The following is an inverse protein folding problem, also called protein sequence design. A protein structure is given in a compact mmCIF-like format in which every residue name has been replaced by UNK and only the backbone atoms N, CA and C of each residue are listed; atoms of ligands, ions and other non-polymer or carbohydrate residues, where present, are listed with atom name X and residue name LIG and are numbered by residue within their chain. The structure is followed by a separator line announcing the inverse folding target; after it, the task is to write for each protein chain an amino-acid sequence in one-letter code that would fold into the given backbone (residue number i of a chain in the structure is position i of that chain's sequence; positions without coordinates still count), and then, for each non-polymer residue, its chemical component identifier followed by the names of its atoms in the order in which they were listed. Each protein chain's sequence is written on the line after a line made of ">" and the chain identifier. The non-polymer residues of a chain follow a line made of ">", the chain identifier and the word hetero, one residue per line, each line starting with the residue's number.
data_IF_469539510748
#
_entry.id   IF_469539510748
#
_cell.length_a   1.000
_cell.length_b   1.000
_cell.length_c   1.000
_cell.angle_alpha   90.00
_cell.angle_beta   90.00
_cell.angle_gamma   90.00
#
_symmetry.space_group_name_H-M   'P 1'
#
loop_
_entity.id
_entity.type
_entity.pdbx_description
1 polymer ?
#
# COMPACT_ATOMS: atom_id res chain seq x y z
N UNK A 1 -16.03 -24.23 -69.21
CA UNK A 1 -16.56 -22.96 -69.36
C UNK A 1 -17.72 -23.09 -68.35
N UNK A 2 -17.82 -22.63 -67.11
CA UNK A 2 -19.08 -21.77 -66.52
C UNK A 2 -18.37 -20.96 -65.45
N UNK A 3 -19.43 -19.79 -65.90
CA UNK A 3 -18.94 -18.76 -65.58
C UNK A 3 -19.22 -18.42 -63.95
N UNK A 4 -18.80 -18.15 -62.86
CA UNK A 4 -18.80 -17.47 -61.60
C UNK A 4 -19.26 -15.99 -61.75
N UNK A 5 -20.21 -15.87 -61.34
CA UNK A 5 -20.74 -14.34 -61.19
C UNK A 5 -20.10 -13.76 -59.45
N UNK A 6 -19.48 -12.44 -60.25
CA UNK A 6 -19.34 -11.71 -58.93
C UNK A 6 -20.67 -10.71 -58.46
N UNK A 7 -20.48 -10.67 -57.50
CA UNK A 7 -21.18 -9.77 -56.53
C UNK A 7 -21.26 -10.04 -55.25
N UNK A 8 -20.12 -8.93 -54.92
CA UNK A 8 -20.06 -8.34 -53.92
C UNK A 8 -21.06 -7.04 -53.62
N UNK A 9 -22.37 -6.68 -53.50
CA UNK A 9 -22.58 -5.94 -53.28
C UNK A 9 -22.20 -4.86 -52.03
N UNK A 10 -21.53 -3.85 -51.69
CA UNK A 10 -21.37 -2.88 -50.25
C UNK A 10 -22.79 -3.29 -49.76
N UNK A 11 -23.30 -4.11 -48.43
CA UNK A 11 -23.42 -3.74 -47.47
C UNK A 11 -23.34 -2.71 -46.54
N UNK A 12 -22.76 -1.67 -47.32
CA UNK A 12 -22.92 0.10 -45.85
C UNK A 12 -24.19 -0.46 -44.94
N UNK A 13 -24.18 -1.56 -44.03
CA UNK A 13 -25.35 -1.12 -43.24
C UNK A 13 -25.28 0.24 -42.57
N UNK A 14 -26.19 1.23 -43.36
CA UNK A 14 -26.83 1.99 -43.00
C UNK A 14 -27.64 1.83 -41.19
N UNK A 15 -26.48 2.16 -40.09
CA UNK A 15 -26.91 2.38 -39.02
C UNK A 15 -28.13 2.98 -38.52
N UNK A 16 -29.18 2.37 -38.51
CA UNK A 16 -30.71 3.08 -38.39
C UNK A 16 -30.01 3.64 -36.82
N UNK A 17 -30.36 5.28 -36.94
CA UNK A 17 -29.97 6.14 -36.04
C UNK A 17 -31.40 5.87 -34.88
N UNK A 18 -30.96 5.19 -34.01
CA UNK A 18 -32.23 4.61 -32.97
C UNK A 18 -32.16 5.96 -31.81
N UNK A 19 -31.41 6.42 -31.49
CA UNK A 19 -31.31 7.23 -30.55
C UNK A 19 -31.18 8.81 -31.11
N UNK A 20 -32.29 9.53 -31.25
CA UNK A 20 -32.52 10.56 -31.57
C UNK A 20 -31.67 11.73 -29.97
N UNK A 21 -30.84 13.04 -29.99
CA UNK A 21 -30.33 13.70 -28.85
C UNK A 21 -31.29 14.88 -29.45
N UNK A 22 -31.51 15.73 -28.70
CA UNK A 22 -31.79 17.17 -28.97
C UNK A 22 -31.65 18.06 -27.48
N UNK A 23 -31.34 19.20 -28.02
CA UNK A 23 -31.01 20.09 -27.01
C UNK A 23 -31.71 21.36 -26.57
N UNK A 24 -32.67 22.18 -26.06
CA UNK A 24 -33.55 23.04 -25.96
C UNK A 24 -33.59 23.89 -24.53
N UNK A 25 -33.80 25.04 -24.32
CA UNK A 25 -33.81 25.56 -23.21
C UNK A 25 -34.93 25.43 -22.18
N UNK A 26 -34.70 25.00 -21.25
CA UNK A 26 -35.83 24.67 -20.20
C UNK A 26 -36.58 25.77 -19.08
N UNK A 27 -37.39 27.31 -20.16
CA UNK A 27 -37.85 28.14 -19.62
C UNK A 27 -38.30 28.47 -18.04
N UNK A 28 -39.02 27.16 -17.85
CA UNK A 28 -39.11 27.24 -16.34
C UNK A 28 -38.46 27.49 -15.18
N UNK A 29 -37.07 27.11 -15.49
CA UNK A 29 -36.39 27.41 -14.44
C UNK A 29 -35.08 27.96 -14.49
N UNK A 30 -35.82 29.79 -14.84
CA UNK A 30 -34.77 30.79 -15.00
C UNK A 30 -34.09 31.09 -13.42
N UNK A 31 -33.22 30.91 -13.48
CA UNK A 31 -31.76 32.17 -12.76
C UNK A 31 -32.74 33.64 -12.16
N UNK A 32 -32.17 33.74 -11.00
CA UNK A 32 -32.31 35.35 -10.42
C UNK A 32 -31.61 36.70 -11.30
N UNK A 33 -30.86 35.67 -11.92
CA UNK A 33 -29.65 35.91 -13.18
C UNK A 33 -30.44 36.29 -14.83
N UNK A 34 -31.46 35.42 -14.85
CA UNK A 34 -31.99 35.75 -15.95
C UNK A 34 -31.82 34.48 -16.68
N UNK A 35 -30.82 33.54 -16.71
CA UNK A 35 -30.43 32.96 -17.30
C UNK A 35 -31.34 31.13 -17.15
N UNK A 36 -31.38 30.63 -18.45
CA UNK A 36 -31.92 29.45 -18.48
C UNK A 36 -31.50 27.94 -18.35
N UNK A 37 -31.43 27.01 -17.70
CA UNK A 37 -30.78 25.84 -18.13
C UNK A 37 -30.83 25.32 -19.51
N UNK A 38 -29.76 24.64 -20.19
CA UNK A 38 -29.95 23.30 -21.11
C UNK A 38 -30.53 22.22 -21.13
N UNK A 39 -31.48 21.48 -21.55
CA UNK A 39 -31.68 20.45 -21.08
C UNK A 39 -31.67 19.14 -22.33
N UNK A 40 -31.37 18.04 -22.00
CA UNK A 40 -31.43 17.35 -23.46
C UNK A 40 -32.33 16.44 -23.34
N UNK A 41 -32.86 16.03 -24.18
CA UNK A 41 -33.91 14.95 -24.90
C UNK A 41 -33.76 14.20 -25.86
N UNK A 42 -33.42 12.93 -24.92
CA UNK A 42 -33.78 11.90 -25.70
C UNK A 42 -35.21 11.27 -26.24
N UNK A 43 -34.67 10.37 -27.39
CA UNK A 43 -35.98 9.98 -28.02
C UNK A 43 -35.73 8.54 -28.91
N UNK A 44 -36.36 7.47 -28.81
CA UNK A 44 -36.37 6.23 -29.31
C UNK A 44 -37.57 6.26 -30.46
N UNK A 45 -37.45 5.83 -31.88
CA UNK A 45 -38.81 5.91 -32.45
C UNK A 45 -40.08 6.66 -32.33
N UNK A 46 -39.81 8.09 -31.86
CA UNK A 46 -41.01 9.20 -31.74
C UNK A 46 -41.88 9.10 -30.65
N UNK A 47 -42.17 7.86 -29.61
CA UNK A 47 -43.25 7.44 -28.73
C UNK A 47 -42.17 7.59 -27.68
N UNK A 48 -41.53 7.20 -27.37
CA UNK A 48 -40.23 7.02 -25.52
C UNK A 48 -39.26 8.06 -25.72
N UNK A 49 -39.61 8.94 -24.37
CA UNK A 49 -38.84 10.66 -24.65
C UNK A 49 -38.43 10.27 -22.94
N UNK A 50 -37.25 10.65 -22.70
CA UNK A 50 -36.23 10.62 -21.75
C UNK A 50 -35.53 12.40 -21.64
N UNK A 51 -35.78 12.78 -20.78
CA UNK A 51 -34.89 14.28 -20.53
C UNK A 51 -34.22 14.67 -19.12
N UNK A 52 -33.01 15.33 -19.39
CA UNK A 52 -32.16 15.72 -18.15
C UNK A 52 -31.85 17.09 -18.72
N UNK A 53 -31.40 17.92 -16.89
CA UNK A 53 -30.83 19.35 -17.42
C UNK A 53 -28.75 18.96 -17.60
N UNK A 54 -28.92 18.91 -18.69
CA UNK A 54 -27.27 19.24 -19.02
C UNK A 54 -26.13 20.45 -17.44
N UNK A 55 -26.92 20.60 -16.37
CA UNK A 55 -26.23 21.79 -15.72
C UNK A 55 -25.55 23.20 -16.15
N UNK A 56 -25.74 23.29 -17.61
CA UNK A 56 -25.11 24.30 -18.23
C UNK A 56 -26.63 25.86 -18.28
N UNK A 57 -26.16 26.69 -18.18
CA UNK A 57 -27.03 27.43 -18.27
C UNK A 57 -26.48 28.79 -18.86
N UNK A 58 -27.33 29.49 -19.57
CA UNK A 58 -27.24 30.41 -20.58
C UNK A 58 -28.00 31.79 -20.29
N UNK A 59 -28.22 32.94 -21.38
CA UNK A 59 -29.03 33.49 -22.05
C UNK A 59 -29.83 33.19 -22.90
N UNK A 60 -30.76 33.03 -22.85
CA UNK A 60 -31.83 32.43 -23.98
C UNK A 60 -31.81 33.69 -25.22
N UNK A 61 -31.77 34.71 -25.47
CA UNK A 61 -30.75 35.65 -26.39
C UNK A 61 -29.66 34.83 -27.53
N UNK A 62 -29.00 34.32 -26.76
CA UNK A 62 -27.44 34.05 -27.64
C UNK A 62 -28.14 32.30 -27.66
N UNK A 63 -28.98 31.34 -27.90
CA UNK A 63 -29.29 30.04 -27.91
C UNK A 63 -29.85 30.45 -29.39
N UNK A 64 -29.36 28.97 -30.33
CA UNK A 64 -29.98 29.09 -31.43
C UNK A 64 -30.80 27.67 -31.27
N UNK A 65 -32.10 27.96 -31.80
CA UNK A 65 -32.59 26.78 -31.63
C UNK A 65 -33.20 25.58 -32.74
N UNK A 66 -32.53 25.92 -34.13
CA UNK A 66 -31.97 25.03 -35.31
C UNK A 66 -31.06 24.22 -35.11
N UNK A 67 -29.75 25.40 -34.91
CA UNK A 67 -28.89 24.45 -34.51
C UNK A 67 -28.64 23.64 -32.75
N UNK A 68 -29.36 24.37 -32.40
CA UNK A 68 -29.34 23.65 -30.81
C UNK A 68 -27.32 23.71 -30.08
N UNK A 69 -27.50 24.98 -30.60
CA UNK A 69 -25.97 25.75 -29.88
C UNK A 69 -26.22 26.93 -29.31
N UNK A 70 -25.06 27.46 -28.75
CA UNK A 70 -24.62 28.87 -27.95
C UNK A 70 -24.09 29.65 -29.48
N UNK A 71 -24.84 31.00 -29.84
CA UNK A 71 -23.79 31.84 -30.78
C UNK A 71 -22.82 32.51 -30.32
N UNK A 72 -21.73 32.74 -30.89
CA UNK A 72 -21.26 33.34 -30.91
C UNK A 72 -20.02 32.58 -30.61
N UNK A 73 -18.66 33.49 -30.55
CA UNK A 73 -17.18 33.15 -30.43
C UNK A 73 -16.70 32.95 -29.04
N UNK A 74 -17.53 33.39 -28.22
CA UNK A 74 -16.76 33.68 -26.82
C UNK A 74 -16.19 32.61 -25.81
N UNK A 75 -15.36 32.31 -24.93
CA UNK A 75 -15.08 31.64 -24.76
C UNK A 75 -16.16 30.62 -23.91
N UNK A 76 -17.08 31.33 -22.97
CA UNK A 76 -18.23 30.69 -22.80
C UNK A 76 -18.79 30.15 -23.97
N UNK A 77 -19.22 30.55 -24.48
CA UNK A 77 -19.97 29.60 -25.97
C UNK A 77 -19.64 28.41 -26.22
N UNK A 78 -17.90 28.54 -26.71
CA UNK A 78 -17.31 27.71 -27.56
C UNK A 78 -17.01 26.43 -26.33
N UNK A 79 -17.14 27.04 -24.66
CA UNK A 79 -17.09 25.80 -23.80
C UNK A 79 -18.62 25.24 -23.67
N UNK A 80 -19.57 25.90 -23.82
CA UNK A 80 -20.90 25.15 -23.68
C UNK A 80 -20.97 24.18 -24.80
N UNK A 81 -20.90 24.70 -25.93
CA UNK A 81 -20.90 24.09 -27.40
C UNK A 81 -20.20 22.71 -27.49
N UNK A 82 -19.01 22.94 -26.87
CA UNK A 82 -18.07 21.61 -26.59
C UNK A 82 -18.78 20.51 -26.15
N UNK A 83 -19.06 20.99 -24.37
CA UNK A 83 -19.68 20.05 -23.58
C UNK A 83 -20.97 19.49 -24.10
N UNK A 84 -22.00 20.20 -25.31
CA UNK A 84 -22.44 19.21 -25.39
C UNK A 84 -22.44 18.69 -26.78
N UNK A 85 -21.26 18.62 -27.14
CA UNK A 85 -20.74 17.58 -28.13
C UNK A 85 -20.11 16.53 -26.96
N UNK A 86 -19.82 16.82 -26.37
CA UNK A 86 -18.95 15.71 -25.60
C UNK A 86 -20.59 14.96 -25.21
N UNK A 87 -21.40 15.17 -24.43
CA UNK A 87 -22.80 14.56 -23.70
C UNK A 87 -22.95 13.51 -25.17
N UNK A 88 -23.13 13.84 -26.14
CA UNK A 88 -23.60 13.51 -27.64
C UNK A 88 -23.04 12.84 -27.70
N UNK A 89 -21.85 12.44 -28.13
CA UNK A 89 -20.40 11.57 -27.92
C UNK A 89 -20.39 10.56 -27.26
N UNK A 90 -20.77 11.04 -26.07
CA UNK A 90 -20.90 9.81 -24.94
C UNK A 90 -22.17 8.88 -24.83
N UNK A 91 -23.26 9.61 -25.05
CA UNK A 91 -24.62 9.13 -25.29
C UNK A 91 -23.95 8.15 -26.62
N UNK A 92 -24.26 8.28 -27.95
CA UNK A 92 -23.94 7.95 -29.39
C UNK A 92 -23.38 6.45 -28.87
N UNK A 93 -21.69 6.61 -27.65
CA UNK A 93 -21.07 5.36 -27.51
C UNK A 93 -21.82 4.54 -26.34
N UNK A 94 -22.62 5.07 -25.75
CA UNK A 94 -23.51 4.04 -24.98
C UNK A 94 -24.39 3.33 -25.93
N UNK A 95 -25.33 4.39 -26.79
CA UNK A 95 -25.61 3.36 -27.71
C UNK A 95 -25.35 2.36 -28.71
N UNK A 96 -24.33 2.61 -29.37
CA UNK A 96 -23.62 1.76 -29.87
C UNK A 96 -23.00 0.80 -29.05
N UNK A 97 -22.36 0.42 -27.76
CA UNK A 97 -21.81 -0.86 -27.17
C UNK A 97 -23.09 -1.39 -26.67
N UNK A 98 -24.21 -0.92 -26.46
CA UNK A 98 -25.37 -1.61 -26.04
C UNK A 98 -25.71 -2.37 -27.38
N UNK A 99 -26.05 -1.93 -28.45
CA UNK A 99 -26.39 -2.57 -29.92
C UNK A 99 -25.64 -3.66 -30.25
N UNK A 100 -24.52 -3.36 -29.92
CA UNK A 100 -23.28 -4.48 -30.34
C UNK A 100 -23.35 -5.64 -29.15
N UNK A 101 -23.76 -5.75 -28.41
CA UNK A 101 -23.73 -6.48 -27.18
C UNK A 101 -24.84 -7.24 -27.22
N UNK A 102 -26.41 -6.75 -27.78
CA UNK A 102 -28.01 -6.93 -27.50
C UNK A 102 -28.40 -7.26 -28.74
N UNK A 103 -28.32 -6.62 -29.56
CA UNK A 103 -28.49 -5.90 -31.16
C UNK A 103 -30.36 -5.24 -30.49
N UNK A 104 -30.43 -4.50 -29.07
CA UNK A 104 -31.14 -4.05 -29.18
C UNK A 104 -30.90 -2.63 -28.32
N UNK A 105 -31.83 -1.53 -28.42
CA UNK A 105 -30.74 -0.56 -27.13
C UNK A 105 -32.42 0.54 -26.66
N UNK A 106 -32.50 0.06 -25.11
CA UNK A 106 -33.37 0.27 -24.57
C UNK A 106 -33.27 2.10 -24.17
N UNK A 107 -33.90 2.89 -24.03
CA UNK A 107 -33.72 4.56 -23.61
C UNK A 107 -33.26 4.90 -22.25
N UNK A 108 -34.14 3.96 -21.33
CA UNK A 108 -34.22 3.87 -19.92
C UNK A 108 -32.74 3.05 -19.79
N UNK A 109 -31.76 2.51 -20.47
CA UNK A 109 -30.94 1.78 -20.25
C UNK A 109 -29.52 2.93 -20.43
N UNK A 110 -29.82 3.41 -21.94
CA UNK A 110 -28.36 4.33 -22.31
C UNK A 110 -29.26 5.80 -20.76
N UNK A 111 -30.12 6.12 -20.68
CA UNK A 111 -30.43 7.13 -19.57
C UNK A 111 -29.66 6.56 -18.08
N UNK A 112 -29.88 5.42 -17.74
CA UNK A 112 -29.48 4.85 -16.66
C UNK A 112 -28.08 4.47 -16.40
N UNK A 113 -26.99 3.93 -17.75
CA UNK A 113 -25.93 4.24 -17.68
C UNK A 113 -25.56 5.40 -17.59
N UNK A 114 -25.84 6.58 -18.72
CA UNK A 114 -25.35 8.19 -18.77
C UNK A 114 -25.31 8.53 -17.21
N UNK A 115 -26.64 8.46 -16.86
CA UNK A 115 -26.63 8.80 -15.16
C UNK A 115 -25.96 8.82 -14.19
N UNK A 116 -25.56 6.91 -14.24
CA UNK A 116 -24.76 6.34 -12.96
C UNK A 116 -23.25 6.80 -13.38
N UNK A 117 -22.80 6.90 -14.84
CA UNK A 117 -21.97 7.38 -15.45
C UNK A 117 -21.15 9.18 -15.07
N UNK A 118 -22.28 9.89 -14.87
CA UNK A 118 -22.80 10.98 -14.23
C UNK A 118 -22.39 11.69 -13.38
N UNK A 119 -23.25 10.80 -12.48
CA UNK A 119 -23.64 10.81 -10.89
C UNK A 119 -22.58 10.47 -9.86
N UNK A 120 -21.57 9.19 -10.11
CA UNK A 120 -20.65 8.81 -9.11
C UNK A 120 -19.13 9.61 -9.85
N UNK A 121 -18.79 10.58 -9.71
CA UNK A 121 -17.55 11.56 -9.06
C UNK A 121 -16.95 11.12 -8.17
N UNK A 122 -16.30 10.13 -8.31
CA UNK A 122 -15.15 9.37 -7.17
C UNK A 122 -13.95 10.23 -7.07
N UNK A 123 -14.10 10.36 -5.60
CA UNK A 123 -12.80 11.42 -5.22
C UNK A 123 -12.13 10.30 -4.54
N UNK A 124 -10.78 11.24 -4.07
CA UNK A 124 -9.52 10.62 -3.84
C UNK A 124 -9.96 9.92 -2.28
N UNK A 125 -10.33 11.01 -1.50
CA UNK A 125 -11.21 11.16 -0.22
C UNK A 125 -12.45 9.84 0.29
N UNK A 126 -12.78 9.46 -0.69
CA UNK A 126 -14.22 8.76 -0.82
C UNK A 126 -13.94 7.63 -0.97
N UNK A 127 -12.59 7.57 -2.01
CA UNK A 127 -11.90 6.00 -1.99
C UNK A 127 -11.54 5.78 -0.99
N UNK A 128 -10.75 6.36 -0.05
CA UNK A 128 -9.89 5.85 0.73
C UNK A 128 -11.23 5.85 1.82
N UNK A 129 -11.83 6.02 2.46
CA UNK A 129 -13.21 6.22 3.35
C UNK A 129 -14.00 4.70 3.22
N UNK A 130 -14.18 4.14 1.98
CA UNK A 130 -14.95 3.55 1.82
C UNK A 130 -14.11 2.14 1.64
N UNK A 131 -12.57 2.51 1.30
CA UNK A 131 -11.61 1.04 1.68
C UNK A 131 -11.41 0.87 3.38
N UNK A 132 -11.46 1.81 3.95
CA UNK A 132 -11.09 1.94 5.76
C UNK A 132 -12.45 1.42 6.11
N UNK A 133 -13.48 1.83 5.79
CA UNK A 133 -14.60 0.95 6.34
C UNK A 133 -14.81 -0.35 5.88
N UNK A 134 -14.44 -0.80 4.95
CA UNK A 134 -14.49 -2.19 4.31
C UNK A 134 -13.09 -3.18 5.02
N UNK A 135 -11.81 -2.38 5.28
CA UNK A 135 -10.84 -2.83 6.36
C UNK A 135 -11.63 -3.12 7.83
N UNK A 136 -12.00 -2.46 8.08
CA UNK A 136 -12.45 -2.15 9.99
C UNK A 136 -13.49 -3.49 10.35
N UNK A 137 -14.47 -3.65 9.07
CA UNK A 137 -15.12 -5.10 8.79
C UNK A 137 -14.68 -6.60 8.72
N UNK A 138 -13.12 -6.23 8.54
CA UNK A 138 -12.10 -7.40 8.03
C UNK A 138 -10.86 -7.55 9.05
N UNK A 139 -11.12 -6.27 10.27
CA UNK A 139 -10.33 -6.13 11.25
C UNK A 139 -10.32 -8.14 11.96
N UNK A 140 -9.00 -8.43 12.42
CA UNK A 140 -9.15 -9.85 12.91
C UNK A 140 -9.20 -10.86 11.70
N UNK A 141 -9.77 -10.75 11.00
CA UNK A 141 -9.71 -11.74 9.78
C UNK A 141 -8.96 -11.73 8.61
N UNK A 142 -8.54 -10.86 8.51
CA UNK A 142 -7.91 -10.13 6.84
C UNK A 142 -6.48 -9.29 7.41
N UNK A 143 -6.81 -8.34 8.10
CA UNK A 143 -6.00 -7.20 8.43
C UNK A 143 -5.78 -6.91 10.07
N UNK A 144 -4.70 -6.66 10.51
CA UNK A 144 -4.35 -6.49 12.01
C UNK A 144 -5.03 -4.93 12.24
N UNK A 145 -5.29 -5.05 13.35
CA UNK A 145 -5.64 -3.72 13.87
C UNK A 145 -4.97 -2.34 14.01
N UNK A 146 -3.69 -2.81 14.11
CA UNK A 146 -2.30 -1.76 13.37
C UNK A 146 -2.04 -1.51 11.77
N UNK A 147 -2.66 -2.63 10.91
CA UNK A 147 -2.57 -2.33 9.48
C UNK A 147 -3.71 -0.97 9.29
N UNK A 148 -4.62 -1.57 9.67
CA UNK A 148 -6.12 -0.43 9.84
C UNK A 148 -5.58 0.85 10.28
N UNK A 149 -4.59 1.08 11.41
CA UNK A 149 -4.26 2.24 12.01
C UNK A 149 -3.17 3.34 11.51
N UNK A 150 -2.61 2.29 10.33
CA UNK A 150 -1.58 2.72 9.39
C UNK A 150 -2.13 3.66 8.24
N UNK A 151 -3.48 3.00 8.06
CA UNK A 151 -4.05 3.89 6.45
C UNK A 151 -4.74 4.90 6.91
N UNK A 152 -5.54 4.83 8.31
CA UNK A 152 -5.99 5.92 8.56
C UNK A 152 -4.78 7.14 8.81
N UNK A 153 -3.91 6.95 9.34
CA UNK A 153 -2.68 7.87 9.30
C UNK A 153 -2.56 8.22 8.44
N UNK A 154 -2.23 7.35 6.66
CA UNK A 154 -1.80 7.74 5.87
C UNK A 154 -2.99 8.80 5.33
N UNK A 155 -4.46 8.52 5.39
CA UNK A 155 -5.46 9.14 4.77
C UNK A 155 -5.28 10.49 5.70
N UNK A 156 -5.46 10.75 6.61
CA UNK A 156 -4.92 12.43 7.43
C UNK A 156 -4.02 12.99 7.05
N UNK A 157 -2.71 12.63 6.67
CA UNK A 157 -1.72 13.20 5.76
C UNK A 157 -2.51 13.39 4.49
N UNK A 158 -3.08 12.65 3.46
CA UNK A 158 -3.83 13.44 1.91
C UNK A 158 -4.94 13.89 2.17
N UNK A 159 -5.81 14.17 3.15
CA UNK A 159 -7.02 14.78 3.21
C UNK A 159 -6.33 16.64 4.17
N UNK A 160 -5.01 16.61 4.92
CA UNK A 160 -4.28 17.83 5.03
C UNK A 160 -4.08 18.27 4.07
N UNK A 161 -3.21 17.61 2.84
CA UNK A 161 -2.49 17.95 2.14
C UNK A 161 -3.60 18.49 0.88
N UNK A 162 -4.75 18.02 0.96
CA UNK A 162 -5.72 18.61 -0.40
C UNK A 162 -6.44 19.41 0.50
N UNK A 163 -6.61 19.46 1.49
CA UNK A 163 -6.98 21.17 2.06
C UNK A 163 -6.20 22.30 1.67
N UNK A 164 -4.46 21.74 2.40
CA UNK A 164 -3.56 23.00 2.35
C UNK A 164 -3.16 23.35 0.94
N UNK A 165 -3.32 22.25 0.00
CA UNK A 165 -2.91 22.77 -1.35
C UNK A 165 -3.87 22.88 -2.25
N UNK A 166 -5.23 22.86 -2.19
CA UNK A 166 -6.30 22.85 -3.30
C UNK A 166 -7.78 23.40 -2.85
N UNK A 167 -7.23 24.19 -1.44
CA UNK A 167 -8.13 24.86 -0.42
C UNK A 167 -9.53 23.97 -0.48
N UNK A 168 -9.97 22.71 -0.49
CA UNK A 168 -11.06 22.04 -0.72
C UNK A 168 -10.74 20.82 0.36
N UNK A 169 -12.41 20.09 0.56
CA UNK A 169 -12.22 19.37 1.24
C UNK A 169 -11.83 17.68 0.44
N UNK A 170 -12.24 17.89 -0.80
CA UNK A 170 -11.68 16.34 -1.89
C UNK A 170 -11.45 17.09 -2.99
N UNK A 171 -11.17 15.82 -3.87
CA UNK A 171 -10.83 15.89 -4.99
C UNK A 171 -11.27 14.55 -5.97
N UNK A 172 -11.59 15.19 -7.35
CA UNK A 172 -12.05 14.01 -7.85
C UNK A 172 -10.88 13.55 -8.60
N UNK A 173 -10.90 11.77 -8.11
CA UNK A 173 -10.26 11.03 -8.49
C UNK A 173 -9.71 11.29 -9.71
N UNK A 174 -10.18 11.64 -10.86
CA UNK A 174 -9.48 11.80 -12.33
C UNK A 174 -8.53 12.83 -12.13
N UNK A 175 -8.81 13.80 -11.54
CA UNK A 175 -7.60 15.08 -10.77
C UNK A 175 -6.32 14.26 -10.57
N UNK A 176 -6.19 13.00 -10.21
CA UNK A 176 -5.14 12.43 -9.46
C UNK A 176 -3.83 12.12 -10.43
N UNK A 177 -3.16 13.05 -10.79
CA UNK A 177 -2.23 13.08 -12.35
C UNK A 177 -0.93 12.62 -11.30
N UNK A 178 0.11 12.11 -11.80
CA UNK A 178 1.50 12.29 -11.78
C UNK A 178 2.08 13.84 -11.06
N UNK A 179 1.47 14.83 -11.56
CA UNK A 179 1.80 15.79 -10.87
C UNK A 179 1.53 16.01 -9.73
N UNK A 180 0.22 15.26 -9.20
CA UNK A 180 -0.30 15.49 -7.84
C UNK A 180 0.77 14.48 -6.85
N UNK A 181 0.78 13.47 -7.12
CA UNK A 181 1.51 12.32 -7.14
C UNK A 181 3.21 12.89 -6.28
N UNK A 182 3.47 14.13 -6.61
CA UNK A 182 5.11 14.76 -7.11
C UNK A 182 4.93 15.58 -5.63
N UNK A 183 4.31 16.06 -5.93
CA UNK A 183 3.66 17.39 -5.11
C UNK A 183 3.13 16.91 -3.78
N UNK A 184 2.67 15.83 -3.60
CA UNK A 184 2.08 15.35 -2.17
C UNK A 184 3.46 14.85 -1.96
N UNK A 185 4.39 14.01 -2.63
CA UNK A 185 5.68 13.62 -2.43
C UNK A 185 6.72 14.52 -1.77
N UNK A 186 6.61 15.89 -2.53
CA UNK A 186 7.29 16.93 -2.23
C UNK A 186 6.59 17.84 -0.92
N UNK A 187 5.59 17.96 -0.32
CA UNK A 187 4.67 18.10 0.95
C UNK A 187 5.30 17.15 1.74
N UNK A 188 5.30 16.12 2.03
CA UNK A 188 5.86 15.18 3.07
C UNK A 188 7.23 15.57 3.25
N UNK A 189 8.02 15.94 2.17
CA UNK A 189 9.53 16.25 2.65
C UNK A 189 9.97 17.46 3.50
N UNK A 190 9.06 18.90 2.55
CA UNK A 190 8.48 19.64 3.35
C UNK A 190 8.29 19.72 5.03
N UNK A 191 7.63 19.10 5.43
CA UNK A 191 7.04 18.59 6.77
C UNK A 191 7.77 18.05 7.63
N UNK A 192 9.58 17.92 6.72
CA UNK A 192 10.67 16.92 7.31
C UNK A 192 10.39 15.23 8.05
N UNK A 193 9.80 14.37 6.86
CA UNK A 193 9.30 13.37 7.04
C UNK A 193 10.47 12.47 6.46
N UNK A 194 10.96 11.15 7.42
CA UNK A 194 12.21 10.53 6.82
C UNK A 194 11.56 9.96 5.16
N UNK A 195 12.53 9.92 4.25
CA UNK A 195 12.37 8.93 3.28
C UNK A 195 11.60 7.31 3.31
N UNK A 196 11.75 6.85 4.53
CA UNK A 196 11.18 5.42 4.92
C UNK A 196 9.77 5.53 5.37
N UNK A 197 9.61 6.95 5.87
CA UNK A 197 8.00 6.93 6.45
C UNK A 197 7.50 7.68 4.90
N UNK A 198 8.57 8.46 3.97
CA UNK A 198 7.80 8.97 2.82
C UNK A 198 7.25 7.22 2.26
N UNK A 199 8.14 6.71 1.32
CA UNK A 199 8.02 5.53 1.04
C UNK A 199 6.82 5.19 1.22
N UNK A 200 6.30 4.39 2.64
CA UNK A 200 5.50 4.09 3.37
C UNK A 200 3.96 4.44 2.91
N UNK A 201 4.22 6.06 3.17
CA UNK A 201 2.65 6.50 3.19
C UNK A 201 2.74 6.35 0.89
N UNK A 202 3.39 6.94 0.10
CA UNK A 202 3.45 7.00 -0.82
C UNK A 202 2.58 5.37 -1.61
N UNK A 203 3.18 3.76 -0.48
CA UNK A 203 3.04 2.59 -1.29
C UNK A 203 1.45 2.56 -0.68
N UNK A 204 0.93 3.58 0.03
CA UNK A 204 -0.49 3.02 0.51
C UNK A 204 -1.55 3.88 -0.70
N UNK A 205 -0.99 5.42 -0.52
CA UNK A 205 -1.90 6.02 -1.52
C UNK A 205 -1.85 5.02 -2.78
N UNK A 206 -0.65 4.77 -3.50
CA UNK A 206 -0.38 3.69 -4.51
C UNK A 206 -1.48 3.14 -4.51
N UNK A 207 -1.84 2.05 -3.11
CA UNK A 207 -2.86 1.18 -3.43
C UNK A 207 -4.35 1.99 -3.99
N UNK A 208 -4.44 2.87 -3.01
CA UNK A 208 -5.61 3.42 -3.51
C UNK A 208 -5.98 3.62 -4.57
N UNK A 209 -4.95 4.14 -5.03
CA UNK A 209 -4.77 4.82 -6.62
C UNK A 209 -5.23 3.58 -7.55
N UNK A 210 -4.21 2.55 -7.41
CA UNK A 210 -4.51 1.42 -8.22
C UNK A 210 -5.40 0.82 -8.23
N UNK A 211 -6.25 0.53 -6.64
CA UNK A 211 -7.49 0.15 -6.61
C UNK A 211 -8.91 0.79 -7.85
N UNK A 212 -8.10 2.59 -7.80
CA UNK A 212 -9.76 3.30 -9.03
C UNK A 212 -9.37 2.46 -10.03
N UNK A 213 -8.06 2.51 -10.17
CA UNK A 213 -7.78 1.97 -11.56
C UNK A 213 -8.19 0.82 -12.47
N UNK A 214 -8.25 0.15 -10.78
CA UNK A 214 -8.82 -1.23 -11.19
C UNK A 214 -10.10 -1.25 -11.78
N UNK A 215 -10.98 -0.86 -10.69
CA UNK A 215 -12.65 0.00 -10.51
C UNK A 215 -12.91 0.62 -12.30
N UNK A 216 -11.93 1.07 -13.04
CA UNK A 216 -11.88 2.08 -14.18
C UNK A 216 -12.45 3.13 -13.91
N UNK A 217 -12.06 3.57 -12.56
CA UNK A 217 -12.45 5.31 -11.89
C UNK A 217 -11.67 6.03 -13.06
N UNK A 218 -10.14 5.60 -13.36
CA UNK A 218 -9.26 6.27 -13.77
C UNK A 218 -9.06 5.96 -15.28
N UNK A 219 -8.51 6.26 -15.92
CA UNK A 219 -7.77 5.80 -17.31
C UNK A 219 -6.78 5.44 -17.34
N UNK A 220 -5.51 6.22 -16.12
CA UNK A 220 -4.48 5.58 -16.09
C UNK A 220 -3.88 5.71 -14.92
N UNK A 221 -2.88 4.88 -14.31
CA UNK A 221 -2.15 4.54 -13.05
C UNK A 221 -1.27 6.06 -13.14
N UNK A 222 -1.07 7.02 -12.38
CA UNK A 222 -0.44 8.37 -12.51
C UNK A 222 0.77 7.86 -11.77
N UNK A 223 1.12 6.72 -10.99
CA UNK A 223 1.89 6.34 -9.95
C UNK A 223 3.10 5.07 -11.03
N UNK A 224 2.69 5.00 -12.46
CA UNK A 224 3.57 4.18 -13.17
C UNK A 224 5.16 4.58 -13.28
N UNK A 225 5.35 6.17 -13.38
CA UNK A 225 6.52 6.37 -13.37
C UNK A 225 6.59 6.52 -12.14
N UNK A 226 6.04 6.41 -11.19
CA UNK A 226 6.66 7.02 -9.76
C UNK A 226 7.69 6.17 -9.35
N UNK A 227 8.64 6.84 -8.72
CA UNK A 227 10.19 5.72 -8.28
C UNK A 227 10.04 6.43 -6.63
N UNK A 228 10.66 5.51 -5.62
CA UNK A 228 9.91 6.07 -4.20
C UNK A 228 11.76 6.73 -4.39
N UNK A 229 11.58 7.19 -2.62
CA UNK A 229 12.88 8.19 -2.70
C UNK A 229 14.09 7.04 -1.88
N UNK A 230 15.10 7.53 -2.47
CA UNK A 230 16.60 6.34 -2.27
C UNK A 230 16.77 6.68 -0.45
N UNK A 231 16.65 5.24 -0.26
CA UNK A 231 16.97 4.94 1.41
C UNK A 231 18.27 4.04 0.86
N UNK A 232 19.43 4.68 2.48
CA UNK A 232 20.15 4.45 2.98
C UNK A 232 20.04 3.57 4.06
N UNK A 233 19.65 2.00 4.12
CA UNK A 233 19.44 1.10 5.26
C UNK A 233 20.79 0.93 5.89
N UNK A 234 21.43 1.46 6.72
CA UNK A 234 22.55 0.85 7.89
C UNK A 234 22.01 0.09 8.42
N UNK A 235 22.43 -1.50 8.49
CA UNK A 235 22.75 -2.62 9.15
C UNK A 235 23.29 -2.61 10.84
N UNK A 236 22.37 -2.28 11.16
CA UNK A 236 22.78 -2.28 12.57
C UNK A 236 23.09 -3.40 13.58
N UNK A 237 23.55 -3.67 14.04
CA UNK A 237 23.83 -4.94 14.89
C UNK A 237 24.71 -4.91 15.90
N UNK A 238 25.51 -5.83 16.74
CA UNK A 238 26.43 -5.82 17.64
C UNK A 238 27.62 -6.37 17.03
N UNK A 239 28.92 -5.95 17.14
CA UNK A 239 30.31 -7.23 16.66
C UNK A 239 30.17 -7.91 17.97
N UNK A 240 31.02 -8.78 17.76
CA UNK A 240 31.59 -9.58 18.73
C UNK A 240 32.44 -9.37 19.77
N UNK A 241 32.93 -7.94 19.80
CA UNK A 241 33.49 -7.34 21.30
C UNK A 241 32.15 -6.51 21.81
N UNK A 242 31.04 -5.93 20.77
CA UNK A 242 30.36 -4.97 21.67
C UNK A 242 29.62 -6.17 22.34
N UNK A 243 29.04 -7.38 21.78
CA UNK A 243 28.07 -8.78 22.25
C UNK A 243 28.91 -8.98 23.69
N UNK A 244 30.34 -9.11 23.58
CA UNK A 244 30.58 -9.58 24.81
C UNK A 244 30.78 -8.60 26.13
N UNK A 245 31.42 -7.39 25.60
CA UNK A 245 30.77 -6.19 26.40
C UNK A 245 29.44 -6.23 27.30
N UNK A 246 28.45 -6.42 26.66
CA UNK A 246 27.19 -6.81 27.09
C UNK A 246 26.74 -7.64 27.94
N UNK A 247 27.48 -9.08 27.34
CA UNK A 247 27.46 -10.16 28.23
C UNK A 247 27.67 -10.27 29.26
N UNK A 248 28.96 -9.76 29.41
CA UNK A 248 29.82 -9.62 30.64
C UNK A 248 29.29 -8.52 32.30
N UNK A 249 28.59 -7.93 31.39
CA UNK A 249 28.39 -6.22 32.43
C UNK A 249 26.93 -6.68 33.34
N UNK A 250 27.15 -6.52 34.57
CA UNK A 250 26.52 -6.55 35.47
C UNK A 250 25.34 -5.85 36.07
N UNK A 251 24.19 -5.62 35.77
CA UNK A 251 23.19 -4.55 36.08
C UNK A 251 23.05 -4.80 37.72
N UNK A 252 23.56 -4.00 38.67
CA UNK A 252 22.72 -3.45 40.36
C UNK A 252 21.64 -3.70 40.12
N UNK A 253 20.75 -2.92 38.73
CA UNK A 253 19.34 -2.73 38.81
C UNK A 253 18.65 -3.65 37.83
N UNK A 254 17.95 -4.46 38.55
CA UNK A 254 17.02 -5.56 38.22
C UNK A 254 16.43 -5.44 36.99
N UNK A 255 15.60 -4.36 36.55
CA UNK A 255 14.46 -3.71 35.30
C UNK A 255 15.64 -4.20 34.08
N UNK A 256 17.60 -3.50 34.65
CA UNK A 256 17.80 -3.84 33.67
C UNK A 256 18.94 -5.26 33.02
N UNK A 257 19.10 -5.56 33.96
CA UNK A 257 19.71 -7.01 33.75
C UNK A 257 18.77 -7.81 33.10
N UNK A 258 17.51 -7.53 33.53
CA UNK A 258 16.49 -8.67 33.17
C UNK A 258 16.15 -8.48 31.39
N UNK A 259 16.08 -6.80 30.84
CA UNK A 259 16.25 -6.56 29.93
C UNK A 259 17.22 -6.67 29.11
N UNK A 260 18.18 -6.67 29.60
CA UNK A 260 19.97 -7.48 29.00
C UNK A 260 19.17 -9.04 28.86
N UNK A 261 19.13 -9.60 29.39
CA UNK A 261 19.32 -10.96 29.46
C UNK A 261 17.70 -11.39 28.33
N UNK A 262 16.49 -10.71 28.04
CA UNK A 262 15.43 -10.59 27.43
C UNK A 262 16.26 -10.28 25.84
N UNK A 263 16.96 -9.62 25.66
CA UNK A 263 17.94 -9.10 24.56
C UNK A 263 18.93 -9.93 24.34
N UNK A 264 19.58 -10.52 25.31
CA UNK A 264 20.50 -11.49 24.66
C UNK A 264 19.92 -13.12 24.52
N UNK A 265 19.00 -13.63 24.87
CA UNK A 265 17.83 -14.40 24.50
C UNK A 265 17.39 -14.29 23.17
N UNK A 266 17.08 -13.09 22.43
CA UNK A 266 16.57 -12.75 21.27
C UNK A 266 17.89 -12.95 20.25
N UNK A 267 19.18 -12.60 20.85
CA UNK A 267 20.46 -12.88 20.21
C UNK A 267 21.27 -14.34 19.87
N UNK A 268 20.58 -15.02 20.67
CA UNK A 268 21.06 -16.31 20.85
C UNK A 268 19.76 -17.22 20.04
N UNK A 269 18.57 -16.67 20.07
CA UNK A 269 17.65 -17.63 19.61
C UNK A 269 17.29 -16.54 17.80
N UNK A 270 17.27 -15.82 17.52
CA UNK A 270 16.84 -15.09 16.13
C UNK A 270 15.14 -14.42 16.64
N UNK A 271 14.42 -14.87 17.88
CA UNK A 271 13.26 -14.99 17.51
C UNK A 271 12.72 -13.41 17.80
N UNK A 272 11.53 -13.03 17.07
CA UNK A 272 10.73 -11.72 17.09
C UNK A 272 10.16 -11.51 18.37
N UNK A 273 10.08 -10.20 18.98
CA UNK A 273 10.03 -9.70 20.08
C UNK A 273 8.19 -10.47 20.22
N UNK A 274 7.32 -10.54 19.43
CA UNK A 274 6.41 -10.70 19.87
C UNK A 274 6.06 -12.86 19.97
N UNK A 275 7.43 -13.55 19.00
CA UNK A 275 7.55 -14.65 19.36
C UNK A 275 8.51 -14.46 20.84
N UNK A 276 9.47 -14.29 21.08
CA UNK A 276 9.86 -14.74 22.15
C UNK A 276 8.94 -14.03 23.41
N UNK A 277 8.21 -12.98 23.08
CA UNK A 277 6.88 -13.00 24.21
C UNK A 277 6.09 -13.90 24.64
N UNK A 278 5.75 -14.26 23.47
CA UNK A 278 4.66 -16.28 23.64
C UNK A 278 5.45 -17.00 24.03
N UNK A 279 6.56 -17.39 23.92
CA UNK A 279 7.26 -18.35 24.21
C UNK A 279 6.87 -19.04 25.71
N UNK A 280 7.02 -20.31 25.58
CA UNK A 280 6.05 -21.39 26.64
C UNK A 280 6.44 -22.38 26.88
N UNK A 281 7.08 -23.38 27.79
CA UNK A 281 7.90 -24.76 27.90
C UNK A 281 7.15 -25.22 26.85
N UNK A 282 6.47 -25.54 26.22
CA UNK A 282 5.57 -26.68 25.21
C UNK A 282 5.82 -26.23 24.23
N UNK A 283 6.94 -25.16 23.75
CA UNK A 283 7.45 -24.92 22.57
C UNK A 283 8.64 -25.12 22.32
N UNK A 284 9.26 -25.74 23.44
CA UNK A 284 10.69 -26.01 23.72
C UNK A 284 10.33 -28.05 23.68
N UNK A 285 11.46 -28.69 22.64
CA UNK A 285 11.13 -29.55 22.42
C UNK A 285 12.56 -30.17 22.23
N UNK A 286 12.60 -31.56 22.34
CA UNK A 286 13.67 -31.95 21.48
C UNK A 286 13.63 -32.75 20.63
N UNK A 287 14.72 -32.51 20.20
CA UNK A 287 14.92 -32.35 18.30
C UNK A 287 15.67 -33.75 18.08
N UNK A 288 15.60 -34.26 16.88
CA UNK A 288 16.16 -35.41 16.41
C UNK A 288 17.79 -35.87 16.72
N UNK A 289 18.50 -34.63 16.79
CA UNK A 289 19.94 -34.41 17.43
C UNK A 289 20.04 -34.55 18.70
N UNK A 290 19.30 -34.52 19.66
CA UNK A 290 18.32 -35.08 21.09
C UNK A 290 18.99 -33.59 21.50
N UNK A 291 18.98 -32.50 21.02
CA UNK A 291 19.05 -31.05 21.66
C UNK A 291 17.69 -30.34 21.69
N UNK A 292 17.42 -29.01 22.46
CA UNK A 292 16.67 -28.85 22.35
C UNK A 292 16.38 -27.45 21.52
N UNK A 293 15.11 -28.01 20.59
CA UNK A 293 14.94 -26.71 20.18
C UNK A 293 13.27 -26.05 20.35
N UNK A 294 13.36 -24.77 20.16
CA UNK A 294 12.28 -24.14 19.61
C UNK A 294 11.71 -24.01 18.79
N UNK A 295 10.09 -25.24 18.65
CA UNK A 295 9.62 -24.95 17.45
C UNK A 295 7.92 -24.10 18.00
N UNK A 296 7.55 -23.11 16.85
CA UNK A 296 6.32 -22.26 17.04
C UNK A 296 6.01 -21.81 15.31
N UNK A 297 4.62 -21.57 15.75
CA UNK A 297 3.48 -20.82 14.45
C UNK A 297 4.01 -19.31 14.11
N UNK A 298 4.65 -19.01 13.27
CA UNK A 298 4.33 -17.10 13.29
C UNK A 298 2.78 -16.93 13.08
N UNK A 299 2.53 -15.86 13.95
CA UNK A 299 1.28 -15.19 14.16
C UNK A 299 0.81 -14.31 12.87
N UNK A 300 1.89 -13.88 12.46
CA UNK A 300 2.14 -13.08 11.15
C UNK A 300 2.01 -13.66 9.26
N UNK A 301 2.64 -15.05 9.29
CA UNK A 301 2.67 -15.53 8.42
C UNK A 301 2.96 -16.95 8.31
N UNK A 302 2.02 -17.39 9.43
CA UNK A 302 1.54 -18.85 9.49
C UNK A 302 2.28 -19.98 9.08
N UNK A 303 3.88 -19.36 9.73
CA UNK A 303 4.93 -20.43 9.11
C UNK A 303 5.49 -20.92 10.37
N UNK A 304 5.66 -21.96 10.42
CA UNK A 304 6.68 -23.00 11.42
C UNK A 304 8.09 -22.60 11.20
N UNK A 305 8.53 -21.97 12.24
CA UNK A 305 9.63 -21.73 12.90
C UNK A 305 10.57 -22.65 14.13
N UNK A 306 11.48 -23.34 13.72
CA UNK A 306 12.16 -24.22 14.48
C UNK A 306 13.72 -24.15 14.44
N UNK A 307 14.36 -23.95 15.71
CA UNK A 307 15.16 -22.84 15.87
C UNK A 307 16.15 -24.02 17.10
N UNK A 308 17.30 -24.47 16.96
CA UNK A 308 18.19 -25.38 17.66
C UNK A 308 18.19 -24.34 19.42
N UNK A 309 18.19 -24.46 20.38
CA UNK A 309 18.57 -23.85 21.44
C UNK A 309 20.49 -24.06 21.48
N UNK A 310 21.14 -22.68 21.58
CA UNK A 310 22.50 -22.60 21.78
C UNK A 310 22.75 -22.75 23.29
N UNK A 311 23.49 -23.12 23.65
CA UNK A 311 24.06 -23.38 25.50
C UNK A 311 24.05 -21.93 26.04
N UNK A 312 24.02 -20.19 25.04
CA UNK A 312 23.96 -19.62 25.55
C UNK A 312 21.97 -19.19 26.44
N UNK A 313 21.72 -19.67 25.05
CA UNK A 313 19.96 -19.54 25.50
C UNK A 313 19.50 -20.69 26.51
N UNK A 314 19.99 -21.87 26.72
CA UNK A 314 19.42 -22.41 27.44
C UNK A 314 19.45 -21.76 29.28
N UNK A 315 21.11 -21.57 28.99
CA UNK A 315 21.77 -20.59 30.34
C UNK A 315 20.43 -19.21 31.00
N UNK A 316 19.91 -18.77 29.92
CA UNK A 316 19.07 -17.77 29.92
C UNK A 316 17.59 -18.10 30.14
N UNK A 317 17.70 -19.16 29.64
CA UNK A 317 16.13 -19.63 30.03
C UNK A 317 16.34 -20.71 31.93
N UNK A 318 17.23 -21.38 32.03
CA UNK A 318 17.07 -21.09 33.68
C UNK A 318 17.25 -20.10 34.27
N UNK A 319 18.22 -19.19 33.86
CA UNK A 319 17.56 -18.12 34.65
C UNK A 319 16.46 -17.07 34.83
N UNK A 320 16.02 -16.80 33.60
CA UNK A 320 14.27 -16.53 33.67
C UNK A 320 13.59 -17.53 34.62
N UNK A 321 13.77 -18.58 34.64
CA UNK A 321 12.72 -19.66 35.30
C UNK A 321 12.84 -19.47 37.13
N UNK A 322 14.06 -18.93 37.27
CA UNK A 322 14.78 -18.44 38.66
C UNK A 322 14.13 -17.56 39.33
N UNK A 323 13.79 -16.57 38.01
CA UNK A 323 13.83 -15.64 38.29
C UNK A 323 11.57 -15.43 38.70
N UNK A 324 11.13 -16.29 37.38
CA UNK A 324 9.58 -15.99 37.81
C UNK A 324 9.24 -17.61 37.36
N UNK A 325 9.25 -18.43 39.25
CA UNK A 325 8.67 -19.47 38.89
C UNK A 325 7.06 -20.23 38.85
N UNK A 326 6.29 -19.12 38.41
CA UNK A 326 5.04 -19.43 38.45
C UNK A 326 4.60 -18.85 37.09
N UNK A 327 5.10 -18.39 36.15
CA UNK A 327 4.70 -17.80 34.64
C UNK A 327 4.76 -18.87 33.69
N UNK A 328 3.62 -18.85 32.83
CA UNK A 328 3.50 -19.72 31.73
C UNK A 328 4.34 -19.77 30.83
N UNK A 329 4.94 -18.48 30.94
CA UNK A 329 5.51 -17.80 29.94
C UNK A 329 7.47 -18.27 30.20
N UNK A 330 8.27 -18.36 29.18
CA UNK A 330 9.58 -18.59 29.19
C UNK A 330 10.15 -17.49 29.82
N UNK A 331 10.26 -16.03 29.54
CA UNK A 331 10.22 -15.11 29.94
C UNK A 331 9.78 -13.70 30.47
N UNK A 332 10.09 -12.82 31.11
CA UNK A 332 9.22 -11.65 31.76
C UNK A 332 8.36 -11.28 30.37
N UNK A 333 7.14 -10.60 30.75
CA UNK A 333 6.39 -9.65 30.02
C UNK A 333 6.69 -8.44 30.14
N UNK A 334 7.00 -7.88 28.91
CA UNK A 334 7.42 -6.57 28.99
C UNK A 334 7.46 -5.57 27.55
N UNK A 335 6.84 -4.66 27.21
CA UNK A 335 6.10 -4.12 26.14
C UNK A 335 7.44 -3.65 25.63
N UNK A 336 7.12 -4.24 23.87
CA UNK A 336 8.28 -3.58 23.12
C UNK A 336 8.63 -2.19 23.37
N UNK A 337 7.83 -1.60 23.44
CA UNK A 337 8.24 0.60 23.96
C UNK A 337 9.32 0.33 25.00
N UNK A 338 8.88 -0.43 26.32
CA UNK A 338 9.69 0.03 27.39
C UNK A 338 11.10 -1.24 27.80
N UNK A 339 10.84 -2.27 26.62
CA UNK A 339 12.22 -3.51 25.96
C UNK A 339 13.24 -1.96 25.61
N UNK A 340 12.55 -1.70 23.92
CA UNK A 340 13.51 -0.50 23.16
C UNK A 340 13.74 1.09 24.19
N UNK A 341 12.95 1.31 25.68
CA UNK A 341 13.66 2.41 26.49
C UNK A 341 14.89 1.90 27.01
N UNK A 342 14.77 0.90 28.13
CA UNK A 342 16.02 0.50 29.14
C UNK A 342 17.26 0.12 27.84
N UNK A 343 17.12 -0.79 26.31
CA UNK A 343 17.77 -0.90 25.92
C UNK A 343 19.01 0.32 25.10
N UNK A 344 18.43 1.82 25.30
CA UNK A 344 19.49 2.70 25.34
C UNK A 344 20.11 2.89 26.47
N UNK A 345 19.42 2.91 27.59
CA UNK A 345 19.96 3.12 28.69
C UNK A 345 21.04 2.15 28.94
N UNK A 346 20.94 0.45 29.12
CA UNK A 346 21.83 -0.40 28.67
C UNK A 346 23.19 -0.12 28.02
N UNK A 347 22.78 0.32 26.27
CA UNK A 347 23.68 0.79 25.57
C UNK A 347 24.84 1.91 25.97
N UNK A 348 23.92 2.90 26.32
CA UNK A 348 24.87 4.37 27.46
C UNK A 348 25.95 3.78 28.31
N UNK A 349 25.42 2.86 29.00
CA UNK A 349 26.07 2.50 30.21
C UNK A 349 27.05 1.74 30.03
N UNK A 350 27.28 0.49 29.03
CA UNK A 350 28.00 -0.13 28.51
C UNK A 350 28.84 0.21 27.25
N UNK A 351 28.52 1.48 27.10
CA UNK A 351 29.39 2.35 26.14
C UNK A 351 29.43 1.65 24.42
N UNK A 352 27.94 1.29 24.19
CA UNK A 352 27.77 0.50 22.56
C UNK A 352 27.14 2.55 22.37
N UNK A 353 28.11 2.19 21.38
CA UNK A 353 27.52 3.38 20.34
C UNK A 353 26.67 3.30 18.86
N UNK A 354 25.47 2.47 19.52
CA UNK A 354 24.19 2.19 18.26
C UNK A 354 23.09 2.14 19.10
N UNK A 355 22.43 2.39 18.60
CA UNK A 355 20.80 2.38 18.68
C UNK A 355 20.34 1.17 19.00
N UNK A 356 20.45 0.12 20.18
CA UNK A 356 19.29 -0.80 20.34
C UNK A 356 18.06 -0.91 20.35
N UNK A 357 17.91 -1.89 19.87
CA UNK A 357 16.12 -2.08 19.78
C UNK A 357 16.30 -3.87 19.71
N UNK A 358 14.98 -4.32 20.17
CA UNK A 358 15.13 -5.75 20.16
C UNK A 358 15.32 -6.01 18.45
N UNK A 359 14.87 -5.73 17.74
CA UNK A 359 15.01 -5.90 16.57
C UNK A 359 16.62 -5.95 15.80
N UNK A 360 17.41 -5.59 16.91
CA UNK A 360 19.00 -5.59 16.26
C UNK A 360 19.53 -6.71 17.01
N UNK A 361 19.00 -7.27 17.81
CA UNK A 361 19.25 -8.75 18.84
C UNK A 361 18.84 -9.79 17.64
N UNK A 362 17.95 -9.22 16.50
CA UNK A 362 17.68 -10.60 15.62
C UNK A 362 18.74 -10.44 14.58
N UNK A 363 18.97 -9.28 14.19
CA UNK A 363 20.20 -9.07 13.58
C UNK A 363 21.00 -9.07 13.62
N UNK A 364 22.07 -9.27 15.09
CA UNK A 364 23.01 -9.26 15.50
C UNK A 364 22.74 -11.29 15.37
N UNK A 365 22.05 -12.00 15.72
CA UNK A 365 22.06 -13.34 15.70
C UNK A 365 22.41 -13.45 14.19
N UNK A 366 21.59 -12.94 13.18
CA UNK A 366 22.01 -13.37 11.94
C UNK A 366 23.21 -13.05 11.52
N UNK A 367 23.75 -12.22 11.87
CA UNK A 367 25.58 -11.73 11.14
C UNK A 367 26.01 -12.08 12.14
N UNK A 368 26.65 -11.52 13.39
CA UNK A 368 27.58 -11.93 14.43
C UNK A 368 26.99 -13.62 15.15
N UNK A 369 26.67 -13.91 15.13
CA UNK A 369 26.33 -15.75 15.60
C UNK A 369 26.02 -16.41 14.42
N UNK A 370 25.33 -16.27 12.96
CA UNK A 370 25.54 -16.75 12.00
C UNK A 370 26.70 -16.87 11.25
N UNK A 371 26.08 -15.50 9.99
CA UNK A 371 27.06 -15.08 9.00
C UNK A 371 28.49 -15.29 9.35
N UNK A 372 29.41 -14.71 10.30
CA UNK A 372 30.27 -14.46 10.89
C UNK A 372 31.04 -16.19 11.27
N UNK A 373 30.36 -16.94 11.58
CA UNK A 373 30.46 -18.63 11.84
C UNK A 373 30.20 -19.00 10.27
N UNK A 374 30.45 -18.83 9.67
CA UNK A 374 30.14 -19.25 8.45
C UNK A 374 29.03 -20.72 7.86
N UNK A 375 27.93 -19.82 8.93
CA UNK A 375 26.83 -20.67 8.18
C UNK A 375 26.02 -19.98 7.49
N UNK A 376 25.77 -21.24 6.20
CA UNK A 376 24.88 -20.37 4.76
C UNK A 376 24.02 -20.06 5.05
N UNK A 377 23.69 -18.32 4.40
CA UNK A 377 22.71 -17.82 4.26
C UNK A 377 20.94 -18.40 4.14
N UNK A 378 21.50 -19.79 3.78
CA UNK A 378 19.75 -20.30 3.37
C UNK A 378 19.33 -20.95 4.73
N UNK A 379 20.45 -21.43 5.60
CA UNK A 379 20.23 -21.82 6.71
C UNK A 379 19.63 -20.91 7.45
N UNK A 380 20.50 -19.33 7.97
CA UNK A 380 20.15 -18.26 8.02
C UNK A 380 19.05 -17.65 7.57
N UNK A 381 18.10 -17.78 6.79
CA UNK A 381 16.96 -17.33 5.95
C UNK A 381 15.85 -18.40 6.90
N UNK A 382 16.15 -19.79 6.64
CA UNK A 382 15.48 -20.79 7.60
C UNK A 382 15.09 -20.22 8.87
N UNK A 383 16.27 -20.44 9.99
CA UNK A 383 15.73 -19.92 11.53
C UNK A 383 15.54 -18.73 11.32
N UNK A 384 15.80 -17.52 10.74
CA UNK A 384 15.08 -16.36 10.51
C UNK A 384 13.46 -16.37 10.54
N UNK A 385 13.27 -17.29 9.45
CA UNK A 385 11.90 -18.08 8.99
C UNK A 385 10.94 -16.69 8.03
N UNK A 386 12.09 -16.30 7.32
CA UNK A 386 11.57 -15.76 6.20
C UNK A 386 11.21 -16.29 4.74
N UNK A 387 10.22 -16.26 3.93
CA UNK A 387 9.08 -15.70 3.16
C UNK A 387 10.34 -16.46 2.03
N UNK A 388 11.02 -15.49 1.32
CA UNK A 388 12.10 -15.49 0.49
C UNK A 388 13.34 -15.27 1.08
N UNK A 389 14.96 -16.28 0.47
CA UNK A 389 15.95 -16.18 0.75
C UNK A 389 16.38 -14.60 0.54
N UNK A 390 15.80 -13.78 -0.45
CA UNK A 390 16.26 -12.81 -1.18
C UNK A 390 15.97 -11.10 -0.11
N UNK A 391 15.24 -11.70 1.12
CA UNK A 391 14.87 -10.81 2.32
C UNK A 391 16.06 -10.85 2.82
N UNK A 392 16.51 -12.10 3.06
CA UNK A 392 17.88 -12.32 3.63
C UNK A 392 19.63 -11.53 2.79
N UNK A 393 19.26 -12.35 2.01
CA UNK A 393 20.54 -11.40 1.19
C UNK A 393 20.54 -9.85 1.16
N UNK A 394 19.47 -9.21 0.88
CA UNK A 394 19.03 -7.71 0.66
C UNK A 394 19.57 -7.35 2.31
N UNK A 395 18.96 -8.05 3.12
CA UNK A 395 19.33 -7.27 4.10
C UNK A 395 20.57 -7.42 5.12
N UNK A 396 21.22 -8.59 4.12
CA UNK A 396 22.68 -8.44 5.04
C UNK A 396 24.05 -8.65 3.75
N UNK A 397 23.62 -8.41 2.38
CA UNK A 397 24.34 -8.20 1.65
C UNK A 397 26.03 -7.90 2.19
N UNK A 398 25.53 -6.28 2.91
CA UNK A 398 26.61 -5.54 3.04
C UNK A 398 27.71 -6.55 4.14
N UNK A 399 27.78 -7.43 4.54
CA UNK A 399 28.13 -8.01 5.79
C UNK A 399 28.91 -8.97 5.30
N UNK A 400 28.52 -9.70 3.98
CA UNK A 400 29.11 -11.01 3.05
C UNK A 400 30.19 -10.41 2.92
N UNK A 401 30.98 -8.97 2.46
CA UNK A 401 32.57 -8.59 2.53
C UNK A 401 33.44 -9.03 3.16
N UNK A 402 32.89 -8.81 5.10
CA UNK A 402 33.79 -9.50 5.83
C UNK A 402 34.26 -11.00 5.25
N UNK A 403 33.03 -11.62 5.25
CA UNK A 403 32.97 -13.15 5.18
C UNK A 403 34.07 -13.66 3.45
N UNK A 404 33.93 -12.65 2.84
CA UNK A 404 34.79 -12.66 1.77
C UNK A 404 35.91 -12.39 1.90
N UNK A 405 36.93 -11.39 2.45
CA UNK A 405 37.88 -11.51 3.05
C UNK A 405 38.38 -12.53 4.07
N UNK A 406 37.63 -13.31 4.69
CA UNK A 406 38.25 -14.37 5.44
C UNK A 406 38.27 -15.65 4.76
N UNK A 407 37.59 -16.24 3.83
CA UNK A 407 37.41 -17.07 2.77
C UNK A 407 38.63 -17.08 1.93
N UNK A 408 39.07 -15.75 1.40
CA UNK A 408 40.33 -15.31 0.63
C UNK A 408 41.60 -15.99 1.34
N UNK A 409 41.53 -15.41 2.71
CA UNK A 409 42.63 -15.79 3.38
C UNK A 409 42.48 -16.73 4.45
N UNK A 410 42.08 -17.62 3.59
CA UNK A 410 41.79 -19.14 4.22
C UNK A 410 42.29 -19.94 2.78
N UNK A 411 41.68 -19.42 1.79
CA UNK A 411 41.81 -20.09 0.28
C UNK A 411 43.87 -19.68 0.13
N UNK A 412 44.20 -18.31 0.17
CA UNK A 412 45.94 -18.09 0.28
C UNK A 412 46.05 -19.13 1.37
N UNK A 413 45.96 -19.27 2.13
CA UNK A 413 46.93 -20.31 3.23
C UNK A 413 46.59 -21.71 2.53
N UNK A 414 45.76 -22.29 1.66
CA UNK A 414 45.88 -23.21 1.42
C UNK A 414 46.32 -23.42 -0.27
N UNK A 415 46.67 -22.23 -0.71
CA UNK A 415 47.19 -22.05 -2.14
C UNK A 415 48.58 -21.68 -2.17
N UNK A 416 49.17 -21.71 -0.55
CA UNK A 416 50.36 -21.17 -0.18
C UNK A 416 51.43 -22.24 -0.14
N UNK A 417 50.47 -23.51 0.68
CA UNK A 417 51.15 -24.41 0.59
C UNK A 417 51.15 -25.17 -0.60
#
# INVERSE_FOLDING_TARGET
>A
MKSIPVGYENDLLTMVEILRITYYLYEFKRTKQGEVPIYCKLTTDGINRQQFSTRLYIRPEIWDKDAQCVRGTSEDAVLINRRLQDITIELKGIERKLYEADGNVSLAEIYSIYKHKTVEEHTLCGIFRDRLNKMEQLVDKEYSPATLQKFREVFAHVEQYIRTSYNTQDIPIRNVDYRFVKQFEEALIVQGLKAITINKIMQRVRQMVTYAFKCNYIQQDPFVEYRPLKERKRLVFLTQEELHKLEHHHFAQKRLETVKNIYLFSVYTGLAYHEAQALQPKHITKGFDGRNWITLVRQKTDREVSVPLLPQAEKLIAWFRELNSTDDYIQPRISNQKVNSYLREIADVVGIDKKLTHHTARKTFATTILLYNDVPIEVVSKLLGHSNISVTQHSYAQVLNKNISNHIGRLEKVLGE
#
